data_IF_548276575284
#
_entry.id   IF_548276575284
#
_cell.length_a   1.000
_cell.length_b   1.000
_cell.length_c   1.000
_cell.angle_alpha   90.00
_cell.angle_beta   90.00
_cell.angle_gamma   90.00
#
_symmetry.space_group_name_H-M   'P 1'
#
loop_
_entity.id
_entity.type
_entity.pdbx_description
1 polymer ?
#
# COMPACT_ATOMS: atom_id res chain seq x y z
N UNK A 1 17.93 -0.40 13.84
CA UNK A 1 18.31 0.12 15.06
C UNK A 1 19.75 0.92 14.68
N UNK A 2 20.06 1.91 15.57
CA UNK A 2 21.16 2.89 14.83
C UNK A 2 22.35 3.19 15.79
N UNK A 3 23.02 1.70 15.64
CA UNK A 3 24.03 1.33 16.89
C UNK A 3 25.26 2.03 15.79
N UNK A 4 25.94 1.69 15.33
CA UNK A 4 26.90 2.23 14.17
C UNK A 4 27.93 2.36 15.60
N UNK A 5 28.55 4.18 15.09
CA UNK A 5 29.59 4.32 15.79
C UNK A 5 29.14 5.09 17.39
N UNK A 6 27.98 5.00 17.96
CA UNK A 6 27.33 5.20 18.98
C UNK A 6 27.73 4.80 20.26
N UNK A 7 28.06 4.97 21.49
CA UNK A 7 27.79 4.33 22.32
C UNK A 7 26.99 4.01 23.40
N UNK A 8 25.61 5.42 22.87
CA UNK A 8 24.52 5.76 23.99
C UNK A 8 23.85 5.30 22.98
N UNK A 9 22.74 4.74 23.75
CA UNK A 9 21.11 4.99 23.28
C UNK A 9 20.58 5.75 22.42
N UNK A 10 19.37 5.68 21.60
CA UNK A 10 19.31 6.52 21.07
C UNK A 10 18.44 7.78 21.80
N UNK A 11 18.37 9.07 22.07
CA UNK A 11 17.13 9.36 23.03
C UNK A 11 16.10 9.53 22.79
N UNK A 12 15.05 9.44 23.90
CA UNK A 12 13.48 9.21 23.05
C UNK A 12 12.94 10.12 22.83
N UNK A 13 13.63 11.42 22.91
CA UNK A 13 12.81 11.98 21.77
C UNK A 13 13.51 12.51 20.36
N UNK A 14 14.11 11.69 20.09
CA UNK A 14 14.73 11.03 18.56
C UNK A 14 13.92 10.11 18.16
N UNK A 15 14.03 8.85 19.50
CA UNK A 15 13.17 8.12 18.83
C UNK A 15 11.37 8.31 18.71
N UNK A 16 10.51 9.22 19.19
CA UNK A 16 9.55 9.62 19.48
C UNK A 16 9.17 10.81 17.80
N UNK A 17 10.20 11.10 17.58
CA UNK A 17 10.54 12.07 16.40
C UNK A 17 10.70 10.95 15.06
N UNK A 18 11.22 10.28 15.32
CA UNK A 18 11.93 9.77 13.73
C UNK A 18 11.18 8.20 13.63
N UNK A 19 10.70 7.90 14.43
CA UNK A 19 9.13 6.73 13.84
C UNK A 19 8.09 6.64 13.52
N UNK A 20 7.72 6.01 13.13
CA UNK A 20 6.80 5.89 11.89
C UNK A 20 5.74 4.74 12.36
N UNK A 21 5.92 4.03 13.00
CA UNK A 21 5.51 2.75 13.21
C UNK A 21 3.68 3.21 13.68
N UNK A 22 3.41 4.40 14.19
CA UNK A 22 2.07 4.67 14.47
C UNK A 22 1.29 4.99 13.63
N UNK A 23 1.37 5.45 12.81
CA UNK A 23 0.96 5.22 11.03
C UNK A 23 1.05 4.32 10.19
N UNK A 24 2.14 3.94 9.86
CA UNK A 24 2.84 3.15 8.81
C UNK A 24 2.42 1.73 8.93
N UNK A 25 2.08 1.55 10.67
CA UNK A 25 1.89 0.05 10.90
C UNK A 25 0.36 -0.64 9.61
N UNK A 26 -0.34 0.43 8.93
CA UNK A 26 -1.22 0.19 7.64
C UNK A 26 -0.76 -0.67 6.53
N UNK A 27 1.01 -0.56 6.18
CA UNK A 27 1.23 -0.86 5.45
C UNK A 27 1.29 -2.70 5.72
N UNK A 28 1.08 -3.44 6.45
CA UNK A 28 1.57 -4.70 6.85
C UNK A 28 1.15 -5.50 5.90
N UNK A 29 0.20 -5.53 5.33
CA UNK A 29 0.00 -6.25 4.07
C UNK A 29 0.82 -6.40 2.93
N UNK A 30 0.75 -4.85 2.27
CA UNK A 30 1.83 -5.22 1.18
C UNK A 30 3.20 -5.11 1.42
N UNK A 31 3.58 -4.65 2.99
CA UNK A 31 5.13 -5.49 3.54
C UNK A 31 5.45 -6.87 3.13
N UNK A 32 4.56 -7.51 3.98
CA UNK A 32 4.38 -8.79 4.04
C UNK A 32 4.54 -9.92 2.27
N UNK A 33 3.48 -9.09 1.79
CA UNK A 33 3.19 -9.43 0.18
C UNK A 33 4.52 -9.18 -0.73
N UNK A 34 5.00 -7.76 -0.97
CA UNK A 34 6.39 -7.80 -0.83
C UNK A 34 7.61 -8.62 -0.51
N UNK A 35 7.52 -8.73 0.78
CA UNK A 35 8.95 -9.84 1.59
C UNK A 35 8.99 -10.78 0.90
N UNK A 36 7.78 -11.36 0.90
CA UNK A 36 7.52 -13.20 0.35
C UNK A 36 7.72 -12.99 -1.27
N UNK A 37 7.43 -11.98 -2.06
CA UNK A 37 7.67 -11.80 -3.45
C UNK A 37 9.49 -11.57 -3.54
N UNK A 38 10.13 -10.97 -2.69
CA UNK A 38 11.21 -10.88 -2.47
C UNK A 38 12.39 -11.97 -1.71
N UNK A 39 11.70 -12.60 -1.14
CA UNK A 39 12.20 -13.82 -0.52
C UNK A 39 12.15 -14.99 -1.99
N UNK A 40 11.56 -14.94 -2.50
CA UNK A 40 11.38 -15.47 -3.81
C UNK A 40 12.22 -15.60 -5.00
N UNK A 41 12.59 -13.94 -5.33
CA UNK A 41 13.66 -13.94 -6.06
C UNK A 41 14.98 -14.25 -5.50
N UNK A 42 15.16 -14.05 -4.13
CA UNK A 42 16.76 -14.53 -3.35
C UNK A 42 16.86 -16.08 -3.93
N UNK A 43 15.81 -16.86 -3.37
CA UNK A 43 15.67 -18.35 -3.54
C UNK A 43 15.99 -18.41 -4.77
N UNK A 44 15.75 -17.78 -6.01
CA UNK A 44 16.05 -17.78 -7.64
C UNK A 44 17.22 -17.66 -7.80
N UNK A 45 17.43 -16.34 -7.22
CA UNK A 45 18.96 -16.23 -7.01
C UNK A 45 20.52 -17.08 -6.30
N UNK A 46 19.73 -17.96 -5.40
CA UNK A 46 20.62 -18.90 -5.06
C UNK A 46 21.28 -18.45 -3.23
N UNK A 47 20.19 -17.17 -3.20
CA UNK A 47 21.12 -16.38 -2.00
C UNK A 47 20.17 -17.25 -0.99
N UNK A 48 18.99 -18.08 -1.07
CA UNK A 48 18.23 -18.67 0.05
C UNK A 48 18.32 -20.14 -0.36
N UNK A 49 18.39 -21.02 0.13
CA UNK A 49 17.92 -22.21 -0.25
C UNK A 49 16.02 -22.13 0.05
N UNK A 50 15.43 -23.54 -0.01
CA UNK A 50 14.10 -23.73 -0.35
C UNK A 50 13.71 -23.99 1.13
N UNK A 51 14.58 -24.59 2.42
CA UNK A 51 13.93 -24.93 3.77
C UNK A 51 13.95 -23.29 4.64
N UNK A 52 15.30 -22.42 3.83
CA UNK A 52 14.99 -21.09 4.61
C UNK A 52 13.82 -20.17 3.54
N UNK A 53 13.63 -20.12 2.73
CA UNK A 53 12.30 -20.05 1.88
C UNK A 53 10.79 -19.93 2.07
N UNK A 54 10.97 -21.75 2.45
CA UNK A 54 9.76 -21.80 3.67
C UNK A 54 9.45 -21.61 4.43
N UNK A 55 10.55 -21.17 5.81
CA UNK A 55 10.36 -20.66 6.59
C UNK A 55 10.00 -19.60 6.80
N UNK A 56 10.76 -18.32 5.62
CA UNK A 56 10.36 -17.25 5.62
C UNK A 56 9.11 -16.71 5.39
N UNK A 57 8.42 -17.66 3.93
CA UNK A 57 7.22 -17.60 3.80
C UNK A 57 5.92 -17.74 5.38
N UNK A 58 6.58 -18.81 5.65
CA UNK A 58 5.50 -19.36 6.65
C UNK A 58 5.34 -18.51 7.34
N UNK A 59 6.51 -18.29 8.21
CA UNK A 59 6.42 -16.99 9.72
C UNK A 59 5.86 -15.77 8.74
N UNK A 60 6.36 -15.61 7.47
CA UNK A 60 5.69 -13.98 7.37
C UNK A 60 3.71 -14.05 7.45
N UNK A 61 3.56 -15.28 6.58
CA UNK A 61 1.85 -15.36 6.92
C UNK A 61 1.33 -15.83 8.22
N UNK A 62 2.05 -16.46 9.25
CA UNK A 62 1.66 -16.16 10.55
C UNK A 62 1.98 -14.76 11.15
N UNK A 63 2.74 -14.19 11.18
CA UNK A 63 2.75 -12.85 11.16
C UNK A 63 1.58 -11.88 10.91
N UNK A 64 0.88 -12.29 9.77
CA UNK A 64 0.64 -11.77 8.97
C UNK A 64 -0.87 -12.07 9.81
N UNK A 65 -1.41 -13.16 9.87
CA UNK A 65 -2.68 -13.86 11.00
C UNK A 65 -2.76 -13.04 12.57
N UNK A 66 -1.47 -13.03 12.83
CA UNK A 66 -1.26 -12.20 14.12
C UNK A 66 -1.73 -11.31 14.10
N UNK A 67 -1.27 -10.18 13.28
CA UNK A 67 -1.35 -8.63 13.02
C UNK A 67 -3.22 -8.47 12.75
N UNK A 68 -3.19 -9.21 11.58
CA UNK A 68 -5.21 -9.37 11.71
C UNK A 68 -5.84 -9.70 12.51
N UNK A 69 -5.76 -10.38 13.78
CA UNK A 69 -6.72 -11.41 14.58
C UNK A 69 -5.75 -9.82 15.72
N UNK A 70 -5.08 -9.20 15.64
CA UNK A 70 -4.70 -8.18 16.83
C UNK A 70 -3.85 -8.89 17.93
N UNK A 71 -3.22 -9.52 17.35
CA UNK A 71 -1.96 -10.20 18.60
C UNK A 71 -0.54 -10.00 18.64
N UNK A 72 -0.78 -8.91 17.40
CA UNK A 72 0.55 -8.49 17.39
C UNK A 72 1.23 -7.23 17.95
N UNK A 73 2.16 -7.16 18.26
CA UNK A 73 2.75 -5.89 19.48
C UNK A 73 3.12 -5.08 18.60
N UNK A 74 2.91 -3.89 18.27
CA UNK A 74 3.98 -2.73 17.62
C UNK A 74 4.98 -1.82 18.74
N UNK A 75 6.28 -2.14 18.25
CA UNK A 75 7.01 -1.58 19.16
C UNK A 75 7.76 0.15 19.14
N UNK A 76 7.72 0.76 19.06
CA UNK A 76 8.63 2.20 18.61
C UNK A 76 9.93 2.57 18.64
N UNK A 77 10.03 0.92 19.39
CA UNK A 77 12.09 1.16 19.38
C UNK A 77 12.16 0.99 18.33
N UNK A 78 11.24 0.12 17.37
CA UNK A 78 11.63 -0.54 16.43
C UNK A 78 11.45 0.42 14.71
N UNK A 79 11.07 1.49 15.29
CA UNK A 79 11.01 2.51 14.12
C UNK A 79 9.83 2.72 13.39
N UNK A 80 9.45 1.52 12.11
CA UNK A 80 8.81 1.83 11.19
C UNK A 80 8.24 -0.26 11.35
N UNK A 81 6.82 0.24 10.46
CA UNK A 81 6.37 -1.55 10.20
C UNK A 81 7.58 -2.21 9.84
N UNK A 82 8.18 -2.35 8.71
CA UNK A 82 9.05 -3.00 8.34
C UNK A 82 9.82 -3.91 9.75
N UNK A 83 10.77 -2.86 10.47
CA UNK A 83 11.52 -3.35 11.40
C UNK A 83 11.00 -4.08 12.28
N UNK A 84 9.66 -3.84 12.31
CA UNK A 84 8.76 -4.69 13.71
C UNK A 84 8.17 -6.15 12.80
N UNK A 85 7.91 -6.30 11.91
CA UNK A 85 7.74 -7.41 10.99
C UNK A 85 9.26 -7.83 10.90
N UNK A 86 10.11 -7.75 10.56
CA UNK A 86 11.69 -8.26 10.36
C UNK A 86 12.20 -8.71 11.78
N UNK A 87 12.16 -8.07 12.64
CA UNK A 87 12.31 -8.53 13.86
C UNK A 87 11.34 -9.52 14.38
N UNK A 88 9.97 -9.29 14.55
CA UNK A 88 9.34 -10.52 14.83
C UNK A 88 9.80 -11.59 13.98
N UNK A 89 9.85 -11.66 12.76
CA UNK A 89 10.36 -12.91 11.67
C UNK A 89 11.71 -13.32 12.39
N UNK A 90 12.38 -12.84 12.41
CA UNK A 90 13.74 -12.81 13.23
C UNK A 90 13.97 -14.01 14.44
N UNK A 91 13.15 -13.08 14.92
CA UNK A 91 12.69 -14.00 16.51
C UNK A 91 11.94 -15.13 16.48
N UNK A 92 11.07 -15.37 15.69
CA UNK A 92 10.34 -16.89 15.33
C UNK A 92 11.55 -17.84 14.28
N UNK A 93 12.02 -17.18 13.49
CA UNK A 93 12.57 -18.31 12.47
C UNK A 93 14.69 -17.95 12.91
N UNK A 94 14.94 -17.17 13.46
CA UNK A 94 16.75 -16.80 13.55
C UNK A 94 16.84 -16.41 12.05
N UNK A 95 18.12 -17.07 11.83
CA UNK A 95 18.88 -16.66 11.04
C UNK A 95 18.67 -17.11 9.59
N UNK A 96 17.58 -17.29 8.93
CA UNK A 96 16.70 -17.42 7.96
C UNK A 96 16.13 -15.85 7.82
N UNK A 97 15.25 -15.19 8.67
CA UNK A 97 14.93 -13.95 8.60
C UNK A 97 15.43 -12.66 8.77
N UNK A 98 17.02 -12.97 9.44
CA UNK A 98 18.00 -11.85 9.00
C UNK A 98 18.67 -11.85 7.72
N UNK A 99 18.42 -12.96 7.16
CA UNK A 99 19.12 -13.04 5.53
C UNK A 99 17.63 -12.00 4.43
N UNK A 100 16.49 -11.91 5.14
CA UNK A 100 15.34 -11.36 4.29
C UNK A 100 15.61 -9.96 3.99
N UNK A 101 16.46 -9.29 4.33
CA UNK A 101 17.06 -7.56 3.92
C UNK A 101 17.66 -7.79 2.55
N UNK A 102 18.63 -8.75 2.51
CA UNK A 102 20.02 -8.97 1.68
C UNK A 102 19.10 -8.33 0.18
N UNK A 103 20.11 -7.70 -0.24
CA UNK A 103 19.52 -6.87 -1.85
C UNK A 103 18.37 -5.84 -2.05
N UNK A 104 18.06 -5.40 -0.48
CA UNK A 104 16.78 -4.71 -0.70
C UNK A 104 17.20 -3.35 0.35
N UNK A 105 16.80 -2.10 0.24
CA UNK A 105 16.83 -1.49 0.82
C UNK A 105 15.50 -0.71 1.37
N UNK A 106 15.84 0.21 2.51
CA UNK A 106 14.45 0.16 2.75
C UNK A 106 13.55 1.82 2.41
N UNK A 107 14.22 1.84 1.41
CA UNK A 107 13.99 3.42 0.57
C UNK A 107 13.12 2.82 -0.54
N UNK A 108 13.46 1.64 -1.06
CA UNK A 108 13.16 0.89 -2.03
C UNK A 108 11.64 0.38 -1.70
N UNK A 109 11.68 -0.44 -0.66
CA UNK A 109 10.90 -1.40 0.18
C UNK A 109 9.71 -0.48 0.34
N UNK A 110 9.61 0.98 1.41
CA UNK A 110 8.59 1.70 1.87
C UNK A 110 8.05 2.67 0.54
N UNK A 111 8.98 2.61 -0.24
CA UNK A 111 8.20 3.20 -1.70
C UNK A 111 7.48 2.59 -2.39
N UNK A 112 7.86 1.33 -2.54
CA UNK A 112 6.96 -0.08 -3.20
C UNK A 112 5.96 -0.26 -2.40
N UNK A 113 5.63 -0.38 -1.16
CA UNK A 113 4.32 -0.82 -0.33
C UNK A 113 3.21 0.82 -0.31
N UNK A 114 4.15 2.19 -0.13
CA UNK A 114 2.93 2.86 0.11
C UNK A 114 2.22 2.90 -1.46
N UNK A 115 3.11 2.84 -2.83
CA UNK A 115 1.97 2.63 -3.98
C UNK A 115 1.06 1.71 -3.67
N UNK A 116 1.88 0.34 -3.24
CA UNK A 116 0.78 -0.95 -3.17
C UNK A 116 -0.75 -0.35 -2.64
N UNK A 117 -0.41 0.28 -1.21
CA UNK A 117 -1.09 0.85 -0.07
C UNK A 117 -1.87 1.40 -1.06
N UNK A 118 -1.87 2.67 -1.58
CA UNK A 118 -2.53 3.95 -2.55
C UNK A 118 -2.98 3.17 -3.53
N UNK A 119 -2.90 2.30 -4.06
CA UNK A 119 -3.08 1.19 -5.65
C UNK A 119 -4.65 0.95 -4.94
N UNK A 120 -4.46 0.00 -3.67
CA UNK A 120 -5.84 -0.73 -3.04
C UNK A 120 -6.88 0.19 -2.54
N UNK A 121 -5.99 1.27 -2.00
CA UNK A 121 -7.29 2.29 -1.47
C UNK A 121 -7.72 2.83 -2.56
N UNK A 122 -7.03 3.13 -3.49
CA UNK A 122 -7.70 3.60 -5.11
C UNK A 122 -8.87 2.76 -5.51
N UNK A 123 -8.47 1.51 -5.54
CA UNK A 123 -9.70 0.82 -5.82
C UNK A 123 -11.14 0.32 -5.12
N UNK A 124 -10.83 0.73 -3.62
CA UNK A 124 -11.61 0.40 -2.83
C UNK A 124 -12.72 1.69 -2.81
N UNK A 125 -11.87 2.86 -2.72
CA UNK A 125 -12.89 4.15 -3.26
C UNK A 125 -13.48 4.52 -4.38
N UNK A 126 -13.07 3.68 -5.64
CA UNK A 126 -13.58 4.13 -6.68
C UNK A 126 -14.70 2.89 -6.89
N UNK A 127 -14.91 2.06 -5.65
CA UNK A 127 -16.11 0.64 -5.87
C UNK A 127 -17.12 1.72 -4.83
N UNK A 128 -16.62 2.58 -3.47
CA UNK A 128 -17.77 3.17 -3.47
C UNK A 128 -18.36 4.48 -4.06
N UNK A 129 -17.50 5.05 -5.03
CA UNK A 129 -17.60 6.03 -5.74
C UNK A 129 -18.95 5.43 -6.51
N UNK A 130 -18.74 4.25 -7.27
CA UNK A 130 -19.76 3.70 -8.22
C UNK A 130 -21.04 3.26 -7.51
N UNK A 131 -21.03 2.83 -6.15
CA UNK A 131 -22.17 2.28 -5.46
C UNK A 131 -22.89 3.90 -5.10
N UNK A 132 -22.29 5.25 -4.80
CA UNK A 132 -22.62 6.34 -4.43
C UNK A 132 -23.38 6.55 -6.05
N UNK A 133 -22.74 6.92 -6.84
CA UNK A 133 -23.18 7.12 -8.27
C UNK A 133 -24.56 6.39 -8.78
N UNK A 134 -24.22 5.10 -8.61
CA UNK A 134 -25.56 4.28 -8.61
C UNK A 134 -26.89 4.53 -7.79
N UNK A 135 -26.85 5.01 -6.59
CA UNK A 135 -27.73 5.65 -6.16
C UNK A 135 -28.16 7.12 -6.20
N UNK A 136 -27.83 7.38 -6.79
CA UNK A 136 -27.88 8.96 -6.88
C UNK A 136 -28.68 8.80 -8.60
N UNK A 137 -28.33 7.89 -9.19
CA UNK A 137 -28.53 7.96 -10.55
C UNK A 137 -29.86 6.85 -10.33
N UNK A 138 -30.33 5.76 -8.99
CA UNK A 138 -31.82 5.08 -9.22
C UNK A 138 -33.08 6.91 -8.44
N UNK A 139 -32.05 7.31 -7.74
CA UNK A 139 -33.35 8.60 -7.10
C UNK A 139 -33.42 9.53 -8.00
N UNK A 140 -32.17 9.86 -8.87
CA UNK A 140 -32.50 10.79 -10.08
C UNK A 140 -33.76 10.58 -10.94
N UNK A 141 -33.37 8.73 -11.26
CA UNK A 141 -34.48 8.30 -12.49
C UNK A 141 -36.06 8.22 -11.48
N UNK A 142 -36.02 8.36 -10.06
CA UNK A 142 -37.80 8.10 -9.31
C UNK A 142 -37.99 9.12 -9.33
N UNK A 143 -37.17 10.57 -9.21
CA UNK A 143 -37.93 11.64 -9.15
C UNK A 143 -37.38 12.35 -10.24
N UNK A 144 -37.67 12.11 -11.64
CA UNK A 144 -37.33 13.10 -12.76
C UNK A 144 -38.19 13.79 -13.08
N UNK A 145 -39.59 13.71 -12.66
CA UNK A 145 -40.13 14.71 -13.06
C UNK A 145 -41.02 15.74 -11.67
N UNK A 146 -39.73 15.24 -10.82
CA UNK A 146 -40.16 16.19 -9.61
C UNK A 146 -39.81 17.54 -9.62
N UNK A 147 -40.43 18.98 -9.42
CA UNK A 147 -40.13 20.21 -9.56
C UNK A 147 -39.61 20.58 -8.48
N UNK A 148 -38.69 21.41 -8.24
CA UNK A 148 -37.88 22.16 -7.45
C UNK A 148 -37.56 23.77 -7.43
N UNK A 149 -36.97 24.43 -6.63
CA UNK A 149 -36.79 25.90 -7.24
C UNK A 149 -35.05 25.33 -7.26
N UNK A 150 -34.16 26.01 -8.29
CA UNK A 150 -32.57 26.05 -8.27
C UNK A 150 -32.64 27.49 -7.42
N UNK A 151 -31.38 27.30 -6.65
CA UNK A 151 -31.20 28.54 -6.19
C UNK A 151 -29.88 29.42 -6.48
N UNK A 152 -29.55 30.51 -6.27
CA UNK A 152 -28.13 31.13 -6.52
C UNK A 152 -27.95 32.50 -5.31
N UNK A 153 -26.96 32.52 -5.11
CA UNK A 153 -27.10 33.63 -3.40
C UNK A 153 -27.84 33.66 -2.83
N UNK A 154 -28.88 32.51 -2.08
CA UNK A 154 -29.72 32.24 -1.17
C UNK A 154 -30.89 32.67 -1.97
N UNK A 155 -31.25 33.05 -2.99
CA UNK A 155 -32.17 33.31 -4.15
C UNK A 155 -32.99 32.14 -5.02
N UNK A 156 -34.05 32.42 -5.00
CA UNK A 156 -34.69 31.53 -5.77
C UNK A 156 -34.33 31.52 -7.15
N UNK A 157 -34.03 30.46 -8.22
CA UNK A 157 -33.69 30.70 -9.26
C UNK A 157 -34.55 30.02 -10.25
N UNK A 158 -34.10 29.50 -11.52
CA UNK A 158 -34.88 28.75 -12.34
C UNK A 158 -35.38 27.66 -11.79
N UNK A 159 -36.93 27.09 -12.16
CA UNK A 159 -37.29 25.66 -11.02
C UNK A 159 -36.36 24.57 -12.23
N UNK A 160 -35.83 23.41 -11.56
CA UNK A 160 -35.29 22.19 -12.31
C UNK A 160 -35.53 20.90 -11.52
N UNK A 161 -35.27 19.78 -11.93
CA UNK A 161 -36.13 18.47 -11.48
C UNK A 161 -34.70 18.15 -10.27
N UNK A 162 -35.74 17.10 -9.72
CA UNK A 162 -34.90 17.10 -8.57
C UNK A 162 -33.59 15.71 -9.21
N UNK A 163 -34.25 14.99 -10.50
CA UNK A 163 -33.02 14.35 -10.84
C UNK A 163 -32.42 14.93 -11.83
N UNK A 164 -32.82 16.62 -12.35
CA UNK A 164 -31.10 16.71 -13.10
C UNK A 164 -30.29 17.19 -11.70
N UNK A 165 -30.46 17.94 -10.65
CA UNK A 165 -29.96 18.22 -9.19
C UNK A 165 -28.95 16.98 -8.75
N UNK A 166 -29.67 15.85 -9.07
CA UNK A 166 -29.07 14.70 -8.27
C UNK A 166 -28.31 14.20 -9.06
N UNK A 167 -28.31 14.41 -10.59
CA UNK A 167 -27.43 13.59 -11.84
C UNK A 167 -26.29 14.77 -11.99
N UNK A 168 -26.15 16.09 -11.33
CA UNK A 168 -25.00 16.64 -11.63
C UNK A 168 -23.92 16.42 -10.58
N UNK A 169 -24.35 15.64 -9.37
CA UNK A 169 -23.37 15.15 -8.42
C UNK A 169 -22.75 13.91 -8.92
N UNK A 170 -23.40 13.01 -9.91
CA UNK A 170 -22.96 12.06 -10.69
C UNK A 170 -22.10 12.28 -11.57
N UNK A 171 -22.11 13.51 -12.17
CA UNK A 171 -21.18 14.28 -13.33
C UNK A 171 -19.93 15.05 -12.30
N UNK A 172 -19.62 15.00 -11.54
CA UNK A 172 -18.83 15.34 -10.14
C UNK A 172 -17.69 13.98 -10.06
N UNK A 173 -18.93 13.33 -9.48
CA UNK A 173 -17.84 11.73 -9.33
C UNK A 173 -17.21 11.19 -10.40
N UNK A 174 -17.61 11.16 -11.46
CA UNK A 174 -17.47 10.84 -12.86
C UNK A 174 -15.89 11.06 -12.81
N UNK A 175 -16.01 12.78 -12.48
CA UNK A 175 -14.90 13.31 -13.09
C UNK A 175 -13.68 13.23 -11.98
N UNK A 176 -14.00 12.72 -10.65
CA UNK A 176 -13.20 12.33 -9.34
C UNK A 176 -12.79 10.84 -10.00
N UNK A 177 -13.62 9.64 -10.47
CA UNK A 177 -13.19 8.51 -10.52
C UNK A 177 -11.94 8.20 -11.71
N UNK A 178 -12.18 9.52 -12.78
CA UNK A 178 -11.70 9.72 -13.66
C UNK A 178 -10.09 10.12 -13.05
N UNK A 179 -9.81 11.27 -12.01
CA UNK A 179 -8.74 11.37 -11.73
C UNK A 179 -8.31 10.80 -10.81
N UNK A 180 -8.75 9.77 -10.03
CA UNK A 180 -8.32 8.22 -9.26
C UNK A 180 -7.90 7.19 -10.19
N UNK A 181 -8.60 6.94 -11.01
CA UNK A 181 -8.07 5.76 -12.01
C UNK A 181 -6.86 6.30 -12.91
N UNK A 182 -6.27 7.73 -13.21
CA UNK A 182 -5.01 8.56 -13.56
C UNK A 182 -4.24 8.46 -12.44
N UNK A 183 -3.95 8.72 -12.02
CA UNK A 183 -3.60 8.75 -10.40
C UNK A 183 -2.96 7.24 -9.90
N UNK A 184 -3.94 6.41 -9.82
CA UNK A 184 -3.38 4.61 -10.12
C UNK A 184 -2.68 4.20 -11.16
N UNK A 185 -2.88 4.46 -12.42
CA UNK A 185 -1.83 4.38 -13.71
C UNK A 185 -0.59 4.75 -13.41
N UNK A 186 -0.38 6.21 -13.02
CA UNK A 186 0.41 6.77 -12.57
C UNK A 186 1.84 6.01 -11.62
N UNK A 187 1.01 5.64 -10.59
CA UNK A 187 1.53 5.30 -9.22
C UNK A 187 1.97 3.75 -9.44
N UNK A 188 1.10 2.83 -10.51
CA UNK A 188 1.61 1.33 -11.20
C UNK A 188 2.72 1.34 -11.28
N UNK A 189 4.01 1.43 -10.58
CA UNK A 189 5.09 1.45 -11.53
C UNK A 189 6.07 1.28 -9.71
N UNK A 190 6.63 -0.52 -10.03
CA UNK A 190 7.26 -0.91 -8.45
C UNK A 190 8.68 -0.61 -8.74
N UNK A 191 9.40 0.72 -7.69
CA UNK A 191 10.77 0.78 -7.40
C UNK A 191 11.45 -0.06 -6.93
N UNK A 192 10.88 -1.45 -6.32
CA UNK A 192 11.74 -2.31 -5.52
C UNK A 192 12.92 -3.10 -6.39
N UNK A 193 13.96 -3.09 -5.95
CA UNK A 193 15.20 -3.41 -6.53
C UNK A 193 16.01 -1.76 -7.05
N UNK A 194 15.53 -1.01 -6.85
CA UNK A 194 16.20 0.31 -6.86
C UNK A 194 17.17 -0.05 -5.69
N UNK A 195 17.31 -0.38 -4.90
CA UNK A 195 18.55 0.01 -3.60
C UNK A 195 17.70 1.31 -3.20
N UNK A 196 19.26 1.76 -2.19
CA UNK A 196 19.43 3.01 -1.81
C UNK A 196 19.30 4.21 -2.74
N UNK A 197 19.87 4.19 -3.73
CA UNK A 197 20.20 5.18 -4.73
C UNK A 197 19.90 4.64 -6.62
N UNK A 198 21.09 3.54 -6.27
CA UNK A 198 20.97 3.10 -7.81
C UNK A 198 20.80 1.73 -8.40
N UNK A 199 20.15 1.15 -7.94
CA UNK A 199 20.83 -0.70 -7.46
C UNK A 199 21.61 -1.38 -7.12
N UNK A 200 21.16 -2.26 -7.54
CA UNK A 200 22.10 -3.47 -6.06
C UNK A 200 22.97 -4.21 -7.50
N UNK A 201 24.48 -4.39 -6.55
CA UNK A 201 25.23 -5.82 -7.69
C UNK A 201 25.14 -6.59 -7.67
N UNK A 202 23.69 -6.80 -6.56
CA UNK A 202 23.14 -8.39 -6.32
C UNK A 202 22.05 -8.64 -7.68
N UNK A 203 22.10 -9.43 -8.52
CA UNK A 203 21.05 -9.72 -9.78
C UNK A 203 19.77 -10.47 -9.22
N UNK A 204 18.93 -9.83 -8.45
CA UNK A 204 17.49 -10.13 -8.85
C UNK A 204 17.11 -9.79 -9.53
N UNK A 205 15.92 -10.70 -9.90
CA UNK A 205 14.97 -10.95 -11.09
C UNK A 205 13.97 -9.33 -10.63
N UNK A 206 13.91 -8.30 -11.32
CA UNK A 206 13.29 -7.18 -10.55
C UNK A 206 11.75 -7.43 -11.41
N UNK A 207 11.34 -8.45 -12.70
CA UNK A 207 10.62 -8.58 -13.48
C UNK A 207 9.71 -9.30 -12.57
N UNK A 208 10.05 -10.66 -12.48
CA UNK A 208 9.24 -11.76 -11.23
C UNK A 208 9.19 -10.77 -9.71
N UNK A 209 9.89 -10.16 -9.23
CA UNK A 209 8.97 -9.98 -8.02
C UNK A 209 8.08 -8.58 -8.14
N UNK A 210 8.15 -7.70 -9.56
CA UNK A 210 6.91 -6.89 -9.95
C UNK A 210 5.60 -7.74 -10.25
N UNK A 211 6.30 -9.38 -11.15
CA UNK A 211 4.69 -9.19 -11.38
C UNK A 211 3.54 -10.54 -9.89
N UNK A 212 4.61 -10.47 -9.23
CA UNK A 212 4.11 -11.46 -8.39
C UNK A 212 3.10 -10.40 -7.00
N UNK A 213 3.01 -9.48 -7.00
CA UNK A 213 2.45 -8.38 -6.29
C UNK A 213 1.69 -7.20 -6.89
N UNK A 214 2.22 -6.94 -8.35
CA UNK A 214 1.79 -6.20 -9.58
C UNK A 214 0.71 -6.74 -10.36
N UNK A 215 -0.18 -5.87 -10.57
CA UNK A 215 -0.72 -6.17 -12.16
C UNK A 215 0.62 -5.78 -13.20
N UNK A 216 0.71 -6.67 -14.15
CA UNK A 216 1.35 -6.25 -15.20
C UNK A 216 1.14 -4.82 -15.61
N UNK A 217 1.79 -4.35 -15.92
CA UNK A 217 2.10 -2.99 -16.64
C UNK A 217 1.96 -2.98 -18.09
N UNK A 218 1.15 -2.05 -18.86
CA UNK A 218 0.99 -2.02 -20.19
C UNK A 218 1.90 -2.16 -20.88
N UNK A 219 3.45 -1.61 -20.22
CA UNK A 219 4.72 -2.30 -20.84
C UNK A 219 5.27 -3.09 -20.66
N UNK A 220 5.16 -4.27 -20.19
CA UNK A 220 5.35 -5.38 -19.57
C UNK A 220 4.89 -6.33 -20.76
N UNK A 221 4.34 -5.53 -21.55
CA UNK A 221 3.87 -6.90 -22.41
C UNK A 221 4.58 -6.86 -23.80
N UNK A 222 5.85 -6.05 -23.91
CA UNK A 222 6.03 -5.50 -25.00
C UNK A 222 7.51 -6.87 -25.05
#
# INVERSE_FOLDING_TARGET
MWKGRFSKPTADLVQRYGESVSYDWRLFRQDIAGSIAHARAQLKAGLLNREEFDAIESGLKDILKDIEEGNFTWSRELEDVHMNIESELTRRIGAPGAKLHTARSRNDQVATDTRLYCRTEIDEILEKVRRLQRALVMKAREYADAMMPGYTHLQRAQPVTMGHHLLAYVEMLNRDADRLKDCRRRLNVSPLGSGAIAGSTICLDRHEICLLYTSPSPRDKR
#
